data_IF_544133050973
#
_entry.id   IF_544133050973
#
_cell.length_a   1.000
_cell.length_b   1.000
_cell.length_c   1.000
_cell.angle_alpha   90.00
_cell.angle_beta   90.00
_cell.angle_gamma   90.00
#
_symmetry.space_group_name_H-M   'P 1'
#
loop_
_entity.id
_entity.type
_entity.pdbx_description
1 polymer ?
#
# COMPACT_ATOMS: atom_id res chain seq x y z
N UNK A 1 18.25 -10.12 0.13
CA UNK A 1 16.79 -10.08 -0.32
C UNK A 1 16.79 -9.74 -1.72
N UNK A 2 16.17 -10.77 -2.39
CA UNK A 2 16.51 -10.33 -4.59
C UNK A 2 14.95 -10.25 -4.83
N UNK A 3 14.65 -10.13 -5.78
CA UNK A 3 13.83 -9.86 -7.00
C UNK A 3 12.45 -10.57 -6.98
N UNK A 4 13.08 -11.99 -6.71
CA UNK A 4 12.19 -13.28 -6.68
C UNK A 4 11.85 -13.33 -5.35
N UNK A 5 12.09 -13.28 -4.64
CA UNK A 5 11.38 -13.28 -2.58
C UNK A 5 10.71 -11.97 -2.63
N UNK A 6 10.69 -10.96 -3.57
CA UNK A 6 9.91 -9.71 -3.20
C UNK A 6 8.62 -10.04 -4.58
N UNK A 7 8.91 -10.65 -5.57
CA UNK A 7 7.38 -10.88 -6.33
C UNK A 7 6.64 -12.28 -5.44
N UNK A 8 7.47 -12.99 -4.47
CA UNK A 8 6.81 -13.78 -3.69
C UNK A 8 6.17 -13.21 -3.01
N UNK A 9 6.58 -12.35 -2.16
CA UNK A 9 5.90 -11.53 -1.27
C UNK A 9 5.00 -10.82 -1.85
N UNK A 10 4.81 -10.30 -3.04
CA UNK A 10 3.50 -9.48 -3.47
C UNK A 10 2.58 -10.73 -3.58
N UNK A 11 2.67 -12.05 -4.38
CA UNK A 11 1.93 -12.88 -4.34
C UNK A 11 0.98 -13.36 -2.53
N UNK A 12 1.96 -13.52 -2.06
CA UNK A 12 1.43 -13.63 -0.29
C UNK A 12 0.54 -12.37 0.10
N UNK A 13 1.12 -10.90 -0.57
CA UNK A 13 -0.24 -9.97 -0.21
C UNK A 13 -1.46 -9.97 -0.77
N UNK A 14 -1.50 -10.64 -1.66
CA UNK A 14 -3.19 -10.97 -2.74
C UNK A 14 -3.56 -12.10 -1.73
N UNK A 15 -3.07 -13.40 -0.81
CA UNK A 15 -3.37 -13.93 -0.09
C UNK A 15 -3.89 -13.20 1.08
N UNK A 16 -3.41 -12.46 1.86
CA UNK A 16 -3.55 -11.63 2.81
C UNK A 16 -5.00 -10.82 2.88
N UNK A 17 -5.18 -10.01 1.08
CA UNK A 17 -5.84 -9.17 0.95
C UNK A 17 -7.42 -9.99 0.95
N UNK A 18 -7.02 -10.82 0.64
CA UNK A 18 -7.98 -12.01 0.20
C UNK A 18 -8.50 -12.53 1.65
N UNK A 19 -7.75 -12.55 2.84
CA UNK A 19 -8.20 -13.29 3.51
C UNK A 19 -8.51 -12.36 4.67
N UNK A 20 -8.51 -11.21 4.48
CA UNK A 20 -9.11 -10.02 5.01
C UNK A 20 -10.37 -9.68 4.19
N UNK A 21 -11.03 -9.96 3.34
CA UNK A 21 -12.27 -9.90 3.23
C UNK A 21 -11.87 -9.08 1.95
N UNK A 22 -11.20 -8.01 2.02
CA UNK A 22 -10.71 -6.47 1.16
C UNK A 22 -10.43 -6.26 -0.07
N UNK A 23 -9.72 -7.71 -0.62
CA UNK A 23 -9.34 -7.76 -2.41
C UNK A 23 -10.53 -7.32 -3.19
N UNK A 24 -10.02 -6.59 -3.71
CA UNK A 24 -11.04 -6.19 -5.19
C UNK A 24 -10.74 -6.97 -6.20
N UNK A 25 -9.59 -6.35 -7.22
CA UNK A 25 -8.80 -6.73 -8.10
C UNK A 25 -7.27 -6.68 -8.11
N UNK A 26 -6.71 -7.57 -8.93
CA UNK A 26 -5.05 -7.01 -9.47
C UNK A 26 -5.25 -6.99 -10.51
N UNK A 27 -4.02 -6.10 -10.83
CA UNK A 27 -3.97 -5.21 -12.29
C UNK A 27 -3.15 -6.86 -13.00
N UNK A 28 -4.03 -7.31 -13.64
CA UNK A 28 -3.81 -7.88 -14.96
C UNK A 28 -3.26 -7.77 -16.74
N UNK A 29 -3.56 -6.40 -16.42
CA UNK A 29 -3.37 -5.73 -17.94
C UNK A 29 -1.58 -5.68 -17.89
N UNK A 30 -0.49 -6.34 -17.23
CA UNK A 30 0.74 -6.27 -17.36
C UNK A 30 1.36 -7.55 -16.52
N UNK A 31 2.34 -8.05 -16.52
CA UNK A 31 3.34 -9.26 -16.61
C UNK A 31 3.80 -8.38 -14.89
N UNK A 32 3.85 -9.50 -14.15
CA UNK A 32 4.05 -9.06 -12.83
C UNK A 32 5.28 -8.54 -12.66
N UNK A 33 5.88 -7.31 -12.50
CA UNK A 33 7.22 -7.02 -12.22
C UNK A 33 7.22 -6.23 -11.12
N UNK A 34 8.55 -5.54 -10.84
CA UNK A 34 8.61 -4.67 -9.79
C UNK A 34 9.02 -3.05 -10.11
N UNK A 35 9.63 -3.30 -11.69
CA UNK A 35 10.00 -2.06 -12.45
C UNK A 35 9.28 -1.10 -12.25
N UNK A 36 10.01 0.02 -11.58
CA UNK A 36 8.98 1.31 -11.29
C UNK A 36 8.42 1.93 -12.78
N UNK A 37 8.89 1.60 -13.62
CA UNK A 37 8.45 1.92 -15.11
C UNK A 37 7.30 1.84 -15.50
N UNK A 38 6.88 0.32 -15.06
CA UNK A 38 5.29 -0.41 -15.43
C UNK A 38 4.17 0.84 -14.91
N UNK A 39 4.27 1.80 -14.33
CA UNK A 39 3.16 2.65 -14.07
C UNK A 39 3.32 4.17 -14.94
N UNK A 40 2.38 4.55 -15.06
CA UNK A 40 2.08 5.70 -16.22
C UNK A 40 3.21 6.98 -15.98
N UNK A 41 3.53 7.79 -16.93
CA UNK A 41 4.43 8.88 -17.01
C UNK A 41 3.20 10.29 -16.77
N UNK A 42 2.19 9.75 -17.34
CA UNK A 42 1.04 10.54 -16.50
C UNK A 42 0.96 10.71 -14.46
N UNK A 43 1.12 9.43 -14.13
CA UNK A 43 0.93 9.21 -12.76
C UNK A 43 2.48 9.78 -12.38
N UNK A 44 3.27 9.65 -12.74
CA UNK A 44 4.85 10.26 -12.02
C UNK A 44 4.81 11.80 -12.04
N UNK A 45 4.15 12.72 -12.92
CA UNK A 45 3.97 13.84 -13.47
C UNK A 45 3.15 13.97 -12.69
N UNK A 46 2.05 13.94 -12.43
CA UNK A 46 0.99 14.62 -10.70
C UNK A 46 1.78 13.52 -9.50
N UNK A 47 2.34 12.83 -9.48
CA UNK A 47 3.33 12.96 -8.07
C UNK A 47 3.67 13.84 -7.51
N UNK A 48 4.82 14.50 -8.97
CA UNK A 48 5.57 15.96 -8.55
C UNK A 48 4.75 17.30 -7.80
N UNK A 49 3.63 17.72 -8.21
CA UNK A 49 3.19 18.52 -7.23
C UNK A 49 1.74 19.19 -8.34
N UNK A 50 1.01 18.07 -7.30
CA UNK A 50 -0.72 17.91 -7.49
C UNK A 50 -1.34 17.54 -5.96
N UNK A 51 -2.31 17.91 -6.14
CA UNK A 51 -3.48 17.22 -5.19
C UNK A 51 -3.86 15.97 -5.27
N UNK A 52 -3.68 15.40 -3.71
CA UNK A 52 -3.48 14.10 -3.26
C UNK A 52 -4.91 13.25 -4.36
N UNK A 53 -6.09 13.99 -5.09
CA UNK A 53 -7.24 13.21 -5.19
C UNK A 53 -6.55 13.10 -6.61
N UNK A 54 -5.86 14.13 -7.37
CA UNK A 54 -5.69 13.97 -8.95
C UNK A 54 -5.11 13.15 -8.85
N UNK A 55 -3.50 12.65 -8.26
CA UNK A 55 -2.85 11.82 -7.61
C UNK A 55 -3.57 10.43 -8.28
N UNK A 56 -4.70 10.11 -7.41
CA UNK A 56 -5.52 8.87 -7.24
C UNK A 56 -5.92 8.73 -8.51
N UNK A 57 -6.79 9.65 -8.86
CA UNK A 57 -7.95 9.35 -9.79
C UNK A 57 -6.61 9.09 -11.13
N UNK A 58 -5.69 9.71 -11.43
CA UNK A 58 -4.95 9.64 -12.52
C UNK A 58 -4.37 8.10 -12.66
N UNK A 59 -3.66 7.48 -10.92
CA UNK A 59 -3.57 6.62 -10.89
C UNK A 59 -4.64 5.18 -11.36
N UNK A 60 -5.59 5.32 -10.80
CA UNK A 60 -6.99 4.57 -11.22
C UNK A 60 -7.62 4.54 -12.58
N UNK A 61 -7.49 5.40 -13.51
CA UNK A 61 -7.60 5.89 -14.48
C UNK A 61 -6.63 5.02 -15.83
N UNK A 62 -5.74 4.95 -14.94
CA UNK A 62 -3.98 4.51 -16.04
C UNK A 62 -3.88 3.20 -15.56
N UNK A 63 -4.66 2.26 -14.47
CA UNK A 63 -4.61 1.57 -13.87
C UNK A 63 -3.25 1.46 -13.26
N UNK A 64 -2.46 2.22 -12.39
CA UNK A 64 -0.90 2.04 -12.13
C UNK A 64 -1.14 1.74 -10.44
N UNK A 65 -1.58 0.31 -10.12
CA UNK A 65 -1.81 -0.29 -9.07
C UNK A 65 -1.56 -1.94 -8.92
N UNK A 66 -1.04 -2.36 -8.51
CA UNK A 66 -0.50 -3.75 -8.27
C UNK A 66 -2.33 -4.75 -7.92
N UNK A 67 -2.77 -3.90 -6.70
CA UNK A 67 -3.78 -4.67 -6.14
C UNK A 67 -4.84 -3.07 -5.86
N UNK A 68 -6.09 -3.34 -6.38
CA UNK A 68 -7.07 -2.62 -5.85
C UNK A 68 -8.03 -3.37 -4.52
N UNK A 69 -8.80 -2.49 -3.50
CA UNK A 69 -9.69 -3.10 -2.60
C UNK A 69 -10.64 -2.76 -2.84
N UNK A 70 -11.75 -3.04 -2.02
CA UNK A 70 -13.10 -2.71 -1.84
C UNK A 70 -13.45 -1.28 -1.73
N UNK A 71 -12.77 -0.80 -1.03
CA UNK A 71 -12.90 0.90 -0.74
C UNK A 71 -12.61 1.43 -1.81
N UNK A 72 -12.07 1.03 -2.72
CA UNK A 72 -11.07 1.57 -4.00
C UNK A 72 -10.02 1.96 -3.74
N UNK A 73 -9.29 1.83 -2.54
CA UNK A 73 -8.03 2.15 -2.05
C UNK A 73 -6.97 1.08 -2.91
N UNK A 74 -5.63 1.98 -3.13
CA UNK A 74 -4.52 0.88 -3.89
C UNK A 74 -3.80 0.55 -3.30
N UNK A 75 -2.81 -0.42 -3.77
CA UNK A 75 -1.46 -0.77 -3.04
C UNK A 75 -0.64 -0.65 -5.13
N UNK A 76 0.87 -0.03 -4.81
CA UNK A 76 2.06 -0.04 -5.63
C UNK A 76 3.24 -0.78 -5.02
N UNK A 77 3.38 -1.36 -5.93
CA UNK A 77 4.85 -2.08 -5.11
C UNK A 77 5.86 -1.83 -6.50
N UNK A 78 7.03 -1.67 -6.27
CA UNK A 78 7.98 -1.37 -7.31
C UNK A 78 9.53 -1.29 -6.41
N UNK A 79 10.60 -1.92 -6.76
CA UNK A 79 11.73 -1.96 -6.61
C UNK A 79 12.69 -1.49 -7.96
N UNK A 80 14.11 -0.95 -7.54
CA UNK A 80 14.97 -0.98 -8.72
C UNK A 80 15.99 -1.60 -7.92
N UNK A 81 16.75 -2.74 -8.48
CA UNK A 81 18.07 -3.72 -8.14
C UNK A 81 19.26 -2.94 -8.80
N UNK A 82 20.57 -2.71 -8.04
CA UNK A 82 21.94 -2.49 -8.96
C UNK A 82 22.42 -3.56 -8.50
N UNK A 83 23.16 -3.67 -9.39
CA UNK A 83 24.10 -4.95 -10.26
C UNK A 83 23.47 -6.63 -9.04
N UNK A 84 22.07 -6.78 -9.48
CA UNK A 84 21.35 -7.95 -8.91
C UNK A 84 21.13 -7.77 -7.06
N UNK A 85 21.35 -6.77 -6.53
CA UNK A 85 21.18 -6.70 -5.55
C UNK A 85 20.35 -5.75 -5.28
N UNK A 86 19.94 -5.51 -3.78
CA UNK A 86 18.31 -4.69 -3.90
C UNK A 86 19.60 -3.67 -2.74
N UNK A 87 20.05 -3.88 -1.90
CA UNK A 87 21.01 -2.97 -0.93
C UNK A 87 21.54 -1.94 -1.57
N UNK A 88 21.87 -2.39 -2.69
CA UNK A 88 22.51 -0.61 -3.35
C UNK A 88 21.78 -0.39 -4.11
N UNK A 89 20.04 -0.72 -4.21
CA UNK A 89 19.26 -0.27 -5.06
C UNK A 89 18.13 0.23 -4.37
N UNK A 90 17.13 0.92 -5.21
CA UNK A 90 15.37 1.22 -4.38
C UNK A 90 14.45 0.31 -4.02
N UNK A 91 13.66 0.65 -3.05
CA UNK A 91 12.27 -0.30 -2.66
C UNK A 91 11.33 1.07 -2.91
N UNK A 92 10.27 1.01 -3.85
CA UNK A 92 9.30 2.17 -3.09
C UNK A 92 7.72 1.12 -3.12
N UNK A 93 7.55 1.26 -1.60
CA UNK A 93 5.80 0.49 -1.30
C UNK A 93 5.06 1.68 -1.37
N UNK A 94 3.54 1.57 -2.02
CA UNK A 94 2.75 2.93 -1.53
C UNK A 94 0.99 2.19 -1.03
N UNK A 95 0.70 2.53 -0.08
CA UNK A 95 -0.81 2.48 0.05
C UNK A 95 -1.36 4.26 -0.35
N UNK A 96 -2.67 4.44 -1.47
CA UNK A 96 -3.36 5.42 -1.38
C UNK A 96 -4.75 4.61 -1.22
N UNK A 97 -4.96 5.44 0.21
CA UNK A 97 -6.59 5.46 0.24
C UNK A 97 -7.61 6.67 -0.50
N UNK A 98 -8.81 5.78 -0.48
CA UNK A 98 -9.60 6.28 -1.52
C UNK A 98 -10.02 7.97 -1.17
N UNK A 99 -9.56 8.88 -1.37
CA UNK A 99 -10.09 10.11 -1.13
C UNK A 99 -11.42 10.54 -0.95
N UNK A 100 -12.56 9.85 -1.07
CA UNK A 100 -13.80 9.46 -0.87
C UNK A 100 -14.42 9.01 0.07
N UNK A 101 -15.70 9.15 0.90
CA UNK A 101 -16.45 8.29 1.70
C UNK A 101 -17.25 8.07 1.03
N UNK A 102 -17.46 6.99 0.64
CA UNK A 102 -19.19 6.40 -0.25
C UNK A 102 -18.56 5.21 0.11
N UNK A 103 -20.22 4.49 0.53
CA UNK A 103 -20.68 3.09 0.63
C UNK A 103 -20.35 2.29 -0.54
N UNK A 104 -20.08 1.08 0.18
CA UNK A 104 -19.81 -0.51 -1.35
C UNK A 104 -21.47 -0.36 -2.17
N UNK A 105 -21.17 -1.06 -3.22
CA UNK A 105 -22.47 -0.70 -3.66
C UNK A 105 -23.17 -1.65 -2.95
N UNK A 106 -23.36 -2.45 -2.15
CA UNK A 106 -23.74 -3.58 -1.35
C UNK A 106 -24.33 -3.43 -0.01
N UNK A 107 -23.30 -1.75 0.44
CA UNK A 107 -24.08 -1.47 1.70
C UNK A 107 -24.84 -0.16 1.36
N UNK A 108 -24.69 0.55 0.33
CA UNK A 108 -25.51 1.27 -0.51
C UNK A 108 -27.06 0.71 -0.67
N UNK A 109 -26.96 -0.47 -1.40
CA UNK A 109 -28.34 -0.87 -1.10
C UNK A 109 -29.03 -1.42 0.07
N UNK A 110 -27.88 -1.76 0.67
CA UNK A 110 -28.46 -2.06 2.22
C UNK A 110 -29.09 -0.71 2.81
N UNK A 111 -28.50 0.77 2.90
CA UNK A 111 -29.05 1.85 3.34
C UNK A 111 -30.53 2.36 2.49
N UNK A 112 -30.51 1.60 1.27
CA UNK A 112 -32.08 2.25 0.92
C UNK A 112 -32.87 0.67 0.90
N UNK A 113 -32.54 -0.04 1.55
CA UNK A 113 -33.52 -1.23 1.79
C UNK A 113 -33.27 -2.21 1.18
N UNK A 114 -32.86 -2.25 0.11
CA UNK A 114 -32.60 -3.27 -1.11
C UNK A 114 -31.06 -4.48 -0.69
N UNK A 115 -31.20 -6.12 -0.98
CA UNK A 115 -30.18 -6.55 -1.34
C UNK A 115 -29.92 -6.78 -2.67
N UNK A 116 -28.39 -7.15 -3.25
CA UNK A 116 -27.94 -7.00 -4.76
C UNK A 116 -28.91 -8.64 -5.19
N UNK A 117 -29.69 -9.36 -4.62
CA UNK A 117 -30.34 -10.82 -5.06
C UNK A 117 -31.90 -10.12 -5.65
N UNK A 118 -32.18 -8.80 -4.82
CA UNK A 118 -33.82 -8.28 -5.53
C UNK A 118 -33.04 -7.50 -6.35
N UNK A 119 -32.41 -6.37 -6.53
CA UNK A 119 -32.16 -5.72 -7.65
C UNK A 119 -31.29 -5.87 -8.35
N UNK A 120 -29.97 -6.80 -8.20
CA UNK A 120 -28.71 -6.54 -9.27
C UNK A 120 -28.30 -5.12 -9.60
N UNK A 121 -27.77 -5.31 -10.92
CA UNK A 121 -27.42 -3.91 -10.97
C UNK A 121 -28.46 -3.09 -11.51
N UNK A 122 -29.54 -2.83 -11.14
CA UNK A 122 -30.34 -1.62 -11.32
C UNK A 122 -30.44 -0.27 -10.97
N UNK A 123 -30.17 -0.64 -10.20
CA UNK A 123 -29.56 0.69 -8.88
C UNK A 123 -28.09 1.50 -9.07
N UNK A 124 -27.78 1.34 -10.01
CA UNK A 124 -26.09 1.10 -9.89
C UNK A 124 -25.64 2.64 -11.11
N UNK A 125 -26.67 3.11 -11.61
CA UNK A 125 -26.59 4.76 -11.68
C UNK A 125 -27.01 5.45 -10.91
N UNK A 126 -27.64 5.02 -9.74
CA UNK A 126 -28.11 5.95 -8.48
C UNK A 126 -26.93 5.87 -7.29
N UNK A 127 -26.40 4.50 -7.51
CA UNK A 127 -24.63 4.40 -7.11
C UNK A 127 -23.92 5.19 -7.56
N UNK A 128 -23.67 5.51 -8.68
CA UNK A 128 -22.52 5.80 -9.75
C UNK A 128 -22.70 7.76 -9.54
N UNK A 129 -23.89 7.97 -9.38
CA UNK A 129 -24.41 9.32 -8.81
C UNK A 129 -24.08 9.55 -7.17
N UNK A 130 -24.37 9.02 -6.47
CA UNK A 130 -23.96 8.83 -5.07
C UNK A 130 -22.05 9.27 -4.70
N UNK A 131 -21.16 7.71 -5.30
CA UNK A 131 -20.11 8.24 -5.59
C UNK A 131 -19.34 9.17 -5.94
N UNK A 132 -20.22 9.66 -7.47
CA UNK A 132 -19.63 11.08 -7.90
C UNK A 132 -20.00 12.40 -7.00
N UNK A 133 -20.61 12.55 -6.28
CA UNK A 133 -21.20 13.74 -5.13
C UNK A 133 -20.63 13.34 -3.82
N UNK A 134 -19.51 12.26 -3.65
CA UNK A 134 -19.43 11.87 -2.36
C UNK A 134 -18.00 12.74 -1.83
N UNK A 135 -18.06 13.05 -0.34
CA UNK A 135 -17.31 13.90 0.22
C UNK A 135 -15.93 13.68 0.28
N UNK A 136 -15.20 14.58 0.17
CA UNK A 136 -13.46 14.14 0.08
C UNK A 136 -13.45 14.00 1.72
N UNK A 137 -12.20 12.82 1.35
CA UNK A 137 -11.74 12.31 3.23
C UNK A 137 -10.80 13.56 3.41
N UNK A 138 -10.82 14.42 4.33
CA UNK A 138 -10.06 15.50 4.53
C UNK A 138 -8.73 14.71 5.52
N UNK A 139 -9.04 13.29 6.11
CA UNK A 139 -8.24 12.44 7.48
C UNK A 139 -7.47 11.72 6.18
N UNK A 140 -7.54 11.74 4.47
CA UNK A 140 -6.69 10.69 4.33
C UNK A 140 -5.36 10.28 4.65
N UNK A 141 -5.28 9.04 4.13
CA UNK A 141 -3.74 8.78 5.05
C UNK A 141 -3.16 7.85 4.15
N UNK A 142 -2.18 8.36 2.64
CA UNK A 142 -1.54 7.67 2.40
C UNK A 142 -0.13 7.13 2.58
N UNK A 143 0.44 6.20 2.63
CA UNK A 143 1.24 5.33 3.37
C UNK A 143 2.06 5.11 2.22
N UNK A 144 3.95 5.47 2.66
CA UNK A 144 4.72 5.15 1.67
C UNK A 144 5.86 4.17 2.23
N UNK A 145 6.53 3.48 2.21
CA UNK A 145 7.37 2.47 2.50
C UNK A 145 8.75 3.20 1.40
N UNK A 146 10.07 3.42 1.47
CA UNK A 146 11.17 3.43 0.79
C UNK A 146 12.19 2.92 0.94
N UNK A 147 12.92 2.34 0.69
CA UNK A 147 14.68 1.86 0.51
C UNK A 147 15.09 2.56 0.13
N UNK A 148 16.33 3.51 -0.14
CA UNK A 148 17.42 4.51 -1.46
C UNK A 148 18.24 4.45 -0.48
N UNK A 149 19.19 3.39 -1.55
CA UNK A 149 20.54 3.91 -1.27
C UNK A 149 21.31 4.93 -1.58
N UNK A 150 20.86 5.57 -3.15
CA UNK A 150 21.44 6.87 -3.38
C UNK A 150 20.84 7.87 -3.11
N UNK A 151 19.99 8.01 -1.90
CA UNK A 151 19.46 9.15 -1.00
C UNK A 151 19.87 9.26 0.30
N UNK A 152 20.60 8.02 0.70
CA UNK A 152 21.16 7.45 2.10
C UNK A 152 21.83 9.00 2.67
N UNK A 153 21.40 9.47 4.14
CA UNK A 153 22.00 10.81 4.18
C UNK A 153 21.99 10.34 5.89
N UNK A 154 23.30 9.66 6.63
CA UNK A 154 22.81 9.33 8.54
C UNK A 154 21.84 10.41 8.94
N UNK A 155 21.41 9.95 9.34
CA UNK A 155 20.39 11.00 10.45
C UNK A 155 19.47 11.66 9.71
N UNK A 156 19.77 12.24 9.17
CA UNK A 156 18.97 12.95 7.87
C UNK A 156 17.63 12.68 6.77
N UNK A 157 18.52 11.36 6.09
CA UNK A 157 17.50 10.85 5.20
C UNK A 157 17.60 9.27 5.33
N UNK A 158 17.32 8.91 6.18
CA UNK A 158 17.15 7.22 6.59
C UNK A 158 16.64 6.50 5.89
N UNK A 159 18.04 5.48 5.32
CA UNK A 159 18.38 4.72 4.40
C UNK A 159 16.79 3.62 3.77
N UNK A 160 16.12 3.55 5.22
CA UNK A 160 14.82 2.83 4.71
C UNK A 160 13.64 3.23 5.88
N UNK A 161 12.81 4.16 5.77
CA UNK A 161 11.24 4.79 6.17
C UNK A 161 10.13 4.65 5.54
N UNK A 162 9.53 5.13 6.67
CA UNK A 162 8.01 5.29 6.33
C UNK A 162 7.58 6.67 5.91
N UNK A 163 7.01 6.96 4.90
CA UNK A 163 6.02 8.51 4.76
C UNK A 163 4.63 7.96 4.98
N UNK A 164 3.97 8.87 6.50
CA UNK A 164 2.55 8.95 6.40
C UNK A 164 2.25 10.08 5.88
N UNK A 165 0.78 10.36 5.44
CA UNK A 165 0.26 11.45 5.16
C UNK A 165 0.74 11.96 3.73
N UNK A 166 0.11 12.94 3.20
CA UNK A 166 0.35 13.67 1.53
C UNK A 166 1.17 15.13 1.98
N UNK A 167 1.73 15.11 0.82
CA UNK A 167 2.30 16.69 1.02
C UNK A 167 3.31 17.23 2.47
N UNK A 168 4.05 16.74 3.14
CA UNK A 168 5.04 16.32 4.42
C UNK A 168 6.14 15.98 3.94
N UNK A 169 7.00 16.26 5.22
CA UNK A 169 8.33 15.47 5.10
C UNK A 169 8.34 14.41 6.26
N UNK A 170 7.52 13.86 6.79
CA UNK A 170 8.10 12.96 8.03
C UNK A 170 8.12 11.76 7.27
N UNK A 171 9.90 11.55 7.87
CA UNK A 171 10.00 9.94 7.82
C UNK A 171 10.12 9.34 9.15
N UNK A 172 9.53 8.18 9.18
CA UNK A 172 9.72 6.82 10.56
C UNK A 172 10.41 6.18 10.06
N UNK A 173 11.79 6.34 10.48
CA UNK A 173 12.70 5.33 10.40
C UNK A 173 12.68 4.06 10.43
N UNK A 174 13.20 3.13 10.13
CA UNK A 174 13.28 1.41 10.02
C UNK A 174 14.74 0.78 10.54
N UNK A 175 15.10 0.01 11.27
CA UNK A 175 16.19 -0.71 10.82
C UNK A 175 16.22 -2.04 10.24
N UNK A 176 15.31 -2.28 9.17
CA UNK A 176 14.79 -3.43 8.34
C UNK A 176 14.35 -2.46 7.02
N UNK A 177 14.71 -3.74 5.82
CA UNK A 177 13.74 -3.45 4.46
C UNK A 177 12.70 -4.42 4.43
N UNK A 178 11.95 -3.38 4.69
CA UNK A 178 10.64 -4.32 4.43
C UNK A 178 10.49 -5.02 2.74
N UNK A 179 9.40 -6.48 3.20
CA UNK A 179 8.94 -6.66 2.33
C UNK A 179 7.17 -6.26 1.81
N UNK A 180 6.83 -7.05 0.50
CA UNK A 180 5.65 -6.12 0.16
C UNK A 180 4.63 -6.43 1.56
N UNK A 181 4.30 -8.14 2.09
CA UNK A 181 3.34 -8.39 2.85
C UNK A 181 3.58 -7.76 4.13
N UNK A 182 5.10 -7.80 4.72
CA UNK A 182 5.05 -6.62 5.26
C UNK A 182 4.36 -5.05 6.20
N UNK A 183 4.46 -4.85 4.73
CA UNK A 183 3.98 -3.33 4.29
C UNK A 183 2.59 -3.55 4.56
N UNK A 184 1.68 -4.05 3.98
CA UNK A 184 0.26 -4.38 3.78
C UNK A 184 -0.21 -5.05 5.18
N UNK A 185 0.66 -5.58 5.81
CA UNK A 185 0.25 -6.05 7.25
C UNK A 185 0.41 -5.02 8.20
N UNK A 186 1.26 -4.15 7.85
CA UNK A 186 1.36 -2.88 8.71
C UNK A 186 0.42 -1.76 8.27
N UNK A 187 0.05 -1.95 7.36
CA UNK A 187 -1.38 -0.83 6.90
C UNK A 187 -2.33 -1.16 7.18
N UNK A 188 -3.17 -2.52 6.97
CA UNK A 188 -4.33 -3.53 7.44
C UNK A 188 -4.26 -3.04 8.84
N UNK A 189 -3.36 -3.32 9.82
CA UNK A 189 -3.12 -3.17 11.16
C UNK A 189 -3.54 -1.67 11.65
N UNK A 190 -2.81 -0.46 11.12
CA UNK A 190 -3.21 0.76 10.70
C UNK A 190 -4.40 1.48 10.20
N UNK A 191 -4.36 0.99 9.09
CA UNK A 191 -5.90 1.75 8.23
C UNK A 191 -7.13 1.12 8.87
N UNK A 192 -6.78 -0.34 9.12
CA UNK A 192 -8.19 -0.84 8.78
C UNK A 192 -8.47 -1.95 10.07
N UNK A 193 -8.50 -0.98 10.97
CA UNK A 193 -8.18 -1.33 12.72
C UNK A 193 -9.61 -2.58 12.85
N UNK A 194 -10.44 -2.22 12.61
CA UNK A 194 -11.99 -2.52 12.44
C UNK A 194 -11.91 -4.30 11.94
N UNK A 195 -11.48 -4.42 11.01
CA UNK A 195 -11.11 -5.66 10.26
C UNK A 195 -10.30 -6.46 10.63
N UNK A 196 -8.73 -5.47 11.17
CA UNK A 196 -8.07 -6.40 11.78
C UNK A 196 -8.09 -7.03 13.10
N UNK A 197 -9.05 -6.22 14.26
CA UNK A 197 -9.84 -6.83 15.06
C UNK A 197 -10.01 -7.99 15.57
N UNK A 198 -11.27 -8.25 14.07
CA UNK A 198 -12.36 -9.39 13.69
C UNK A 198 -11.23 -10.60 12.67
N UNK A 199 -10.23 -10.14 12.29
CA UNK A 199 -9.48 -11.41 11.36
C UNK A 199 -8.20 -11.66 12.05
N UNK A 200 -7.54 -10.89 12.35
CA UNK A 200 -6.34 -11.48 13.05
C UNK A 200 -6.53 -12.00 14.04
N UNK A 201 -7.28 -12.65 14.88
CA UNK A 201 -7.75 -13.31 16.21
C UNK A 201 -8.39 -14.77 15.63
N UNK A 202 -9.45 -14.84 14.57
CA UNK A 202 -10.16 -15.56 14.28
C UNK A 202 -9.46 -16.09 12.73
N UNK A 203 -8.55 -16.05 12.41
CA UNK A 203 -7.98 -16.43 11.40
C UNK A 203 -6.18 -16.65 11.24
N UNK A 204 -5.94 -18.37 11.28
CA UNK A 204 -4.92 -18.75 11.57
C UNK A 204 -3.67 -18.40 10.86
N UNK A 205 -4.38 -18.49 9.66
CA UNK A 205 -3.77 -18.35 8.47
C UNK A 205 -2.89 -17.02 8.49
N UNK A 206 -3.92 -16.24 8.58
CA UNK A 206 -3.38 -14.67 8.73
C UNK A 206 -2.57 -14.71 9.94
N UNK A 207 -2.60 -15.09 11.09
CA UNK A 207 -1.75 -14.99 12.41
C UNK A 207 -0.89 -15.49 11.98
N UNK A 208 -0.36 -16.52 12.09
CA UNK A 208 1.23 -17.35 11.29
C UNK A 208 1.71 -16.72 10.38
N UNK A 209 1.09 -15.58 8.94
CA UNK A 209 1.75 -15.11 8.39
C UNK A 209 2.20 -13.96 8.86
N UNK A 210 1.66 -13.51 9.93
CA UNK A 210 2.21 -12.37 11.01
C UNK A 210 3.20 -12.37 11.45
N UNK A 211 3.26 -13.45 12.27
CA UNK A 211 4.34 -13.86 13.31
C UNK A 211 5.63 -14.46 12.17
N UNK A 212 5.28 -14.74 11.16
CA UNK A 212 6.41 -14.62 9.78
C UNK A 212 6.84 -14.01 9.77
N UNK A 213 6.34 -13.32 9.10
CA UNK A 213 6.71 -11.98 8.06
C UNK A 213 7.78 -10.60 8.46
N UNK A 214 8.09 -10.79 9.72
CA UNK A 214 9.33 -10.01 10.50
C UNK A 214 10.65 -10.29 10.29
N UNK A 215 10.35 -12.07 10.10
CA UNK A 215 11.83 -12.53 9.94
C UNK A 215 12.02 -13.00 8.30
N UNK A 216 11.30 -12.34 7.32
CA UNK A 216 11.35 -12.32 6.09
C UNK A 216 11.80 -10.70 6.15
N UNK A 217 12.34 -9.65 6.98
CA UNK A 217 12.45 -8.40 6.23
C UNK A 217 14.40 -8.83 7.00
N UNK A 218 15.11 -8.25 6.26
CA UNK A 218 16.54 -8.03 6.53
C UNK A 218 15.99 -6.91 7.59
N UNK A 219 17.29 -7.27 8.49
CA UNK A 219 18.10 -6.11 9.23
C UNK A 219 18.94 -5.04 7.99
N UNK A 220 19.34 -3.76 8.65
CA UNK A 220 20.42 -3.17 7.83
C UNK A 220 21.74 -3.47 8.24
N UNK A 221 22.40 -3.47 7.71
CA UNK A 221 23.87 -3.34 8.07
C UNK A 221 24.39 -2.17 8.73
N UNK A 222 25.30 -2.33 9.47
CA UNK A 222 25.69 -1.25 10.43
C UNK A 222 26.64 -0.06 9.36
N UNK A 223 27.17 -0.31 7.99
CA UNK A 223 27.77 0.27 6.70
C UNK A 223 26.63 1.17 6.69
N UNK A 224 25.35 1.32 6.33
CA UNK A 224 24.04 1.68 5.61
C UNK A 224 22.90 1.94 7.14
N UNK A 225 23.12 2.31 8.42
CA UNK A 225 22.67 2.67 9.38
C UNK A 225 23.65 2.67 10.65
N UNK A 226 23.59 3.89 10.61
CA UNK A 226 24.25 4.39 11.81
C UNK A 226 24.48 4.27 13.39
N UNK A 227 25.30 4.21 13.96
CA UNK A 227 25.22 4.03 15.11
C UNK A 227 25.03 4.84 15.79
N UNK A 228 24.63 6.22 15.57
CA UNK A 228 23.74 7.69 15.72
C UNK A 228 22.21 7.35 15.49
N UNK A 229 21.74 7.04 14.92
CA UNK A 229 20.78 6.40 14.19
C UNK A 229 19.92 5.08 14.72
N UNK A 230 21.34 4.01 15.64
CA UNK A 230 20.32 3.42 17.13
C UNK A 230 20.30 3.74 17.84
N UNK A 231 20.42 5.33 18.18
CA UNK A 231 19.95 5.83 19.45
C UNK A 231 18.71 6.64 19.27
N UNK A 232 18.51 7.18 18.02
CA UNK A 232 17.25 7.76 17.63
C UNK A 232 15.97 6.97 17.78
N UNK A 233 14.74 7.07 17.87
CA UNK A 233 13.57 6.73 18.14
C UNK A 233 12.99 5.89 16.21
N UNK A 234 13.51 4.67 15.84
CA UNK A 234 12.96 3.98 15.16
C UNK A 234 12.19 2.84 15.29
N UNK A 235 11.29 2.47 13.94
CA UNK A 235 10.81 0.61 14.29
C UNK A 235 11.64 -0.05 14.02
N UNK A 236 11.83 -1.60 14.97
CA UNK A 236 12.55 -2.34 15.44
C UNK A 236 11.84 -3.52 14.34
#
# INVERSE_FOLDING_TARGET
>A
MNEASLINSMKKTKIILKECGIFKQENLTRHITLNINKFSVDFFQKCQDSEYELIYKTALKNTDFDYLLKDDSIFQFSCSLRNGKINEGSIRYAYFQNPREYLTYEEFLKEIGFTYEECGDELLLEYEQDVAEAKLNNGVIPIRYDYNFSMYQPVHHPISHLHIGHNNQIRVALNKILTPQKFVIFVLRNVYPNIWKEVYPSNEKIMTICMESKKCCPSLDKSIFSEEEEHLLFIV
#
